data_IF_393376939944
#
_entry.id   IF_393376939944
#
_cell.length_a   1.000
_cell.length_b   1.000
_cell.length_c   1.000
_cell.angle_alpha   90.00
_cell.angle_beta   90.00
_cell.angle_gamma   90.00
#
_symmetry.space_group_name_H-M   'P 1'
#
loop_
_entity.id
_entity.type
_entity.pdbx_description
1 polymer ?
#
# COMPACT_ATOMS: atom_id res chain seq x y z
N UNK A 1 19.22 70.28 59.21
CA UNK A 1 18.02 69.89 58.72
C UNK A 1 18.48 67.91 57.87
N UNK A 2 19.90 67.83 57.64
CA UNK A 2 20.01 66.43 57.43
C UNK A 2 20.41 65.45 58.34
N UNK A 3 20.21 65.40 59.52
CA UNK A 3 19.78 64.56 60.65
C UNK A 3 18.29 63.96 60.67
N UNK A 4 17.30 63.99 60.27
CA UNK A 4 16.37 63.40 59.68
C UNK A 4 16.07 62.47 58.84
N UNK A 5 17.05 61.50 58.27
CA UNK A 5 17.00 61.02 57.48
C UNK A 5 17.88 59.33 57.74
N UNK A 6 18.54 59.79 59.19
CA UNK A 6 19.13 58.21 59.15
C UNK A 6 18.51 56.92 59.24
N UNK A 7 18.55 56.17 58.62
CA UNK A 7 17.35 55.29 58.89
C UNK A 7 17.15 54.74 59.98
N UNK A 8 15.55 54.65 60.37
CA UNK A 8 15.59 54.09 62.03
C UNK A 8 16.16 52.82 61.72
N UNK A 9 16.93 52.12 62.92
CA UNK A 9 17.28 50.92 62.96
C UNK A 9 15.78 49.94 63.42
N UNK A 10 14.63 50.36 63.81
CA UNK A 10 13.60 49.96 63.77
C UNK A 10 12.71 49.62 62.12
N UNK A 11 13.38 50.41 61.67
CA UNK A 11 12.46 50.56 59.85
C UNK A 11 13.70 49.35 59.26
N UNK A 12 14.88 49.48 59.55
CA UNK A 12 15.48 48.48 59.16
C UNK A 12 15.13 46.88 59.32
N UNK A 13 15.12 46.43 60.60
CA UNK A 13 14.32 45.41 61.60
C UNK A 13 12.72 44.59 60.96
N UNK A 14 12.49 45.26 60.76
CA UNK A 14 11.00 45.58 60.08
C UNK A 14 10.73 45.31 58.75
N UNK A 15 11.38 45.64 57.95
CA UNK A 15 11.96 45.43 56.60
C UNK A 15 12.97 44.04 56.42
N UNK A 16 13.68 43.47 57.46
CA UNK A 16 14.00 42.26 56.93
C UNK A 16 13.27 40.93 58.01
N UNK A 17 12.22 41.71 58.78
CA UNK A 17 10.91 40.63 59.02
C UNK A 17 10.29 40.61 57.75
N UNK A 18 9.66 41.56 57.17
CA UNK A 18 8.84 40.93 55.99
C UNK A 18 9.46 40.47 54.71
N UNK A 19 10.60 40.67 55.16
CA UNK A 19 11.50 39.83 53.49
C UNK A 19 11.16 38.37 54.10
N UNK A 20 11.25 38.12 55.72
CA UNK A 20 11.67 36.52 56.16
C UNK A 20 10.45 35.76 56.24
N UNK A 21 8.88 36.46 56.30
CA UNK A 21 8.22 36.28 56.15
C UNK A 21 7.46 36.02 54.71
N UNK A 22 8.02 36.82 53.68
CA UNK A 22 7.61 36.37 52.01
C UNK A 22 8.42 35.42 51.96
N UNK A 23 9.75 34.97 52.13
CA UNK A 23 10.75 33.76 51.86
C UNK A 23 9.78 32.52 52.27
N UNK A 24 9.09 32.48 53.57
CA UNK A 24 9.04 31.59 54.33
C UNK A 24 7.50 31.17 53.73
N UNK A 25 6.97 32.00 53.57
CA UNK A 25 5.94 32.09 53.27
C UNK A 25 5.65 31.27 51.76
N UNK A 26 6.32 32.29 50.77
CA UNK A 26 6.63 31.51 49.53
C UNK A 26 7.22 29.59 49.07
N UNK A 27 7.70 29.39 50.37
CA UNK A 27 9.11 28.14 50.97
C UNK A 27 7.39 27.79 50.96
N UNK A 28 6.68 27.64 52.18
CA UNK A 28 5.84 27.01 52.48
C UNK A 28 4.69 26.95 51.68
N UNK A 29 4.33 27.79 50.47
CA UNK A 29 3.63 27.85 49.30
C UNK A 29 3.83 26.66 49.02
N UNK A 30 5.12 26.95 48.12
CA UNK A 30 6.00 26.29 46.91
C UNK A 30 5.88 24.27 47.54
N UNK A 31 5.95 24.24 48.98
CA UNK A 31 6.21 22.84 49.76
C UNK A 31 4.43 21.99 49.54
N UNK A 32 3.54 23.15 50.00
CA UNK A 32 2.43 22.63 49.81
C UNK A 32 1.90 22.42 48.21
N UNK A 33 2.30 23.21 47.20
CA UNK A 33 2.42 22.88 45.88
C UNK A 33 2.82 21.10 45.83
N UNK A 34 3.99 21.29 45.85
CA UNK A 34 4.88 20.18 45.92
C UNK A 34 3.98 19.04 46.48
N UNK A 35 3.65 19.11 47.80
CA UNK A 35 3.32 17.70 47.99
C UNK A 35 1.51 17.77 47.88
N UNK A 36 0.46 18.27 47.66
CA UNK A 36 -0.41 18.26 46.28
C UNK A 36 -0.05 17.57 45.45
N UNK A 37 0.55 17.67 44.90
CA UNK A 37 0.95 17.50 42.89
C UNK A 37 1.44 15.83 43.42
N UNK A 38 2.24 15.52 44.92
CA UNK A 38 2.92 14.09 45.40
C UNK A 38 1.87 13.23 45.25
N UNK A 39 0.86 13.96 46.31
CA UNK A 39 -0.73 13.39 46.18
C UNK A 39 -1.68 12.97 45.48
N UNK A 40 -1.02 13.59 44.31
CA UNK A 40 -2.29 14.13 43.17
C UNK A 40 -1.44 12.62 42.16
N UNK A 41 -0.46 12.10 42.52
CA UNK A 41 0.45 11.50 41.51
C UNK A 41 0.90 12.18 39.86
N UNK A 42 0.60 13.39 40.39
CA UNK A 42 0.64 14.65 38.86
C UNK A 42 1.63 15.29 38.60
N UNK A 43 2.71 14.85 39.81
CA UNK A 43 4.36 15.62 39.58
C UNK A 43 5.22 15.37 38.80
N UNK A 44 5.26 14.28 38.19
CA UNK A 44 5.57 13.49 36.78
C UNK A 44 5.22 14.14 35.31
N UNK A 45 3.81 13.72 35.51
CA UNK A 45 2.99 13.94 34.28
C UNK A 45 2.80 15.97 34.03
N UNK A 46 3.10 16.62 34.88
CA UNK A 46 2.59 17.98 34.68
C UNK A 46 4.22 18.74 35.28
N UNK A 47 5.45 18.25 35.18
CA UNK A 47 6.36 19.06 35.00
C UNK A 47 6.94 19.10 33.84
N UNK A 48 7.66 20.41 33.72
CA UNK A 48 8.31 21.21 32.90
C UNK A 48 9.53 20.49 32.08
N UNK A 49 10.00 19.64 33.30
CA UNK A 49 11.24 18.15 32.84
C UNK A 49 10.36 17.42 31.69
N UNK A 50 9.39 16.76 31.84
CA UNK A 50 7.95 15.93 30.93
C UNK A 50 7.90 16.46 29.78
N UNK A 51 7.47 17.72 29.75
CA UNK A 51 7.03 18.45 28.26
C UNK A 51 8.56 18.78 27.59
N UNK A 52 9.78 19.25 28.45
CA UNK A 52 10.48 19.27 27.78
C UNK A 52 11.24 17.89 27.54
N UNK A 53 11.10 16.74 27.56
CA UNK A 53 11.42 15.43 27.51
C UNK A 53 10.67 14.70 26.39
N UNK A 54 9.31 15.00 26.49
CA UNK A 54 8.22 14.76 24.99
C UNK A 54 8.77 15.12 24.12
N UNK A 55 9.21 16.97 23.93
CA UNK A 55 9.51 17.84 22.58
C UNK A 55 10.56 17.24 22.50
N UNK A 56 11.51 16.66 23.41
CA UNK A 56 13.00 16.18 22.51
C UNK A 56 12.89 15.32 22.09
N UNK A 57 12.00 14.06 22.79
CA UNK A 57 11.65 12.94 21.79
C UNK A 57 10.87 13.20 20.75
N UNK A 58 9.92 14.14 20.67
CA UNK A 58 9.07 14.63 19.04
C UNK A 58 10.29 15.18 18.38
N UNK A 59 11.32 15.57 18.54
CA UNK A 59 12.19 16.42 17.97
C UNK A 59 13.51 15.79 17.54
N UNK A 60 13.73 14.52 18.25
CA UNK A 60 14.63 13.44 18.48
C UNK A 60 14.34 12.63 17.23
N UNK A 61 12.91 12.47 17.13
CA UNK A 61 11.95 11.42 16.34
C UNK A 61 12.22 12.05 14.57
N UNK A 62 12.24 13.49 14.49
CA UNK A 62 12.59 13.62 13.27
C UNK A 62 13.65 14.15 12.94
N UNK A 63 15.12 13.98 14.14
CA UNK A 63 16.46 14.06 13.34
C UNK A 63 17.24 13.07 13.78
N UNK A 64 17.95 12.67 12.27
CA UNK A 64 19.17 11.47 12.43
C UNK A 64 19.67 11.63 13.80
N UNK A 65 19.42 9.76 14.58
CA UNK A 65 19.92 9.97 16.15
C UNK A 65 21.47 10.28 16.09
N UNK A 66 22.39 10.60 14.89
CA UNK A 66 23.85 10.95 14.83
C UNK A 66 23.70 12.93 15.52
N UNK A 67 22.96 13.66 15.17
CA UNK A 67 22.25 14.60 15.47
C UNK A 67 22.33 14.73 16.81
N UNK A 68 21.29 14.21 17.08
CA UNK A 68 20.59 14.18 18.43
C UNK A 68 21.57 13.97 19.47
N UNK A 69 22.49 12.78 19.31
CA UNK A 69 23.52 12.06 20.07
C UNK A 69 24.90 13.50 20.00
N UNK A 70 24.92 14.04 19.13
CA UNK A 70 25.55 15.38 18.86
C UNK A 70 25.26 16.67 19.83
N UNK A 71 24.07 16.44 19.59
CA UNK A 71 23.31 18.25 20.64
C UNK A 71 23.18 17.56 21.98
N UNK A 72 23.35 16.13 22.96
CA UNK A 72 23.37 15.91 23.68
C UNK A 72 24.86 16.11 24.74
N UNK A 73 25.69 15.87 23.77
CA UNK A 73 27.36 16.27 24.03
C UNK A 73 27.01 17.41 24.12
N UNK A 74 27.30 18.16 23.09
CA UNK A 74 27.33 19.50 23.34
C UNK A 74 26.76 20.13 24.52
N UNK A 75 25.68 19.79 24.71
CA UNK A 75 24.87 20.65 26.37
C UNK A 75 26.34 19.45 27.27
N UNK A 76 26.43 18.29 27.40
CA UNK A 76 27.31 17.81 28.57
C UNK A 76 28.89 18.40 28.80
N UNK A 77 29.03 19.15 27.50
CA UNK A 77 30.16 19.86 27.71
C UNK A 77 30.06 21.54 27.61
N UNK A 78 29.43 21.85 27.36
CA UNK A 78 28.88 23.04 28.29
C UNK A 78 28.79 22.91 29.68
N UNK A 79 28.07 22.03 30.05
CA UNK A 79 28.03 21.52 32.22
C UNK A 79 29.23 21.54 32.13
N UNK A 80 29.72 20.51 31.61
CA UNK A 80 31.35 20.13 32.02
C UNK A 80 32.19 21.65 32.32
N UNK A 81 32.35 22.17 30.71
CA UNK A 81 33.01 23.40 30.56
C UNK A 81 32.90 24.35 31.84
N UNK A 82 31.29 25.05 32.32
CA UNK A 82 30.82 25.97 33.30
C UNK A 82 31.74 25.02 34.30
N UNK A 83 31.34 23.35 35.14
CA UNK A 83 31.78 23.39 36.32
C UNK A 83 33.54 23.44 36.72
N UNK A 84 33.94 23.03 35.29
CA UNK A 84 35.54 23.31 35.36
C UNK A 84 35.69 25.07 35.14
N UNK A 85 35.31 25.82 35.03
CA UNK A 85 35.15 27.30 34.99
C UNK A 85 35.18 27.77 36.77
N UNK A 86 34.17 27.40 37.41
CA UNK A 86 33.69 27.05 38.68
C UNK A 86 34.80 26.65 39.78
N UNK A 87 35.51 25.67 39.28
CA UNK A 87 36.89 24.68 39.83
C UNK A 87 37.81 25.65 39.41
N UNK A 88 38.39 26.49 38.35
CA UNK A 88 39.15 27.49 37.96
C UNK A 88 39.04 29.03 38.92
N UNK A 89 38.03 29.22 39.14
CA UNK A 89 37.22 30.29 39.74
C UNK A 89 37.69 30.13 41.28
N UNK A 90 37.32 28.75 42.18
CA UNK A 90 37.53 28.99 43.28
C UNK A 90 38.99 28.31 43.70
N UNK A 91 39.95 27.61 42.53
CA UNK A 91 41.41 27.67 42.30
C UNK A 91 41.89 29.01 42.81
N UNK A 92 41.92 29.93 41.44
CA UNK A 92 42.59 31.01 41.66
C UNK A 92 42.26 32.13 43.02
N UNK A 93 40.99 31.97 43.69
CA UNK A 93 41.18 32.63 44.63
C UNK A 93 41.27 32.53 46.02
N UNK A 94 42.54 31.86 45.93
CA UNK A 94 42.52 31.08 47.50
C UNK A 94 44.13 30.66 47.67
N UNK A 95 45.13 30.69 46.46
CA UNK A 95 46.41 30.59 47.01
C UNK A 95 47.44 30.88 45.25
N UNK A 96 47.96 31.29 45.02
CA UNK A 96 48.81 31.66 43.84
C UNK A 96 50.38 30.62 43.93
N UNK A 97 50.24 29.13 44.24
CA UNK A 97 51.08 28.38 43.83
C UNK A 97 51.05 27.62 42.67
N UNK A 98 52.18 28.21 41.51
CA UNK A 98 53.04 27.49 40.32
C UNK A 98 52.83 25.84 40.27
N UNK A 99 53.01 25.03 41.45
CA UNK A 99 52.50 23.68 41.29
C UNK A 99 51.26 23.12 41.19
N UNK A 100 50.46 23.67 42.15
CA UNK A 100 49.01 23.66 41.74
C UNK A 100 48.85 23.97 40.28
N UNK A 101 48.56 25.41 39.58
CA UNK A 101 48.38 25.58 38.06
C UNK A 101 48.80 24.69 36.94
N UNK A 102 49.88 23.80 37.30
CA UNK A 102 50.43 22.98 36.54
C UNK A 102 49.84 21.82 36.64
N UNK A 103 49.25 21.34 37.47
CA UNK A 103 48.28 20.16 37.90
C UNK A 103 47.34 20.00 37.13
N UNK A 104 47.00 21.23 38.01
CA UNK A 104 45.51 21.80 37.38
C UNK A 104 45.06 21.60 35.71
N UNK A 105 46.62 22.53 34.95
CA UNK A 105 46.53 22.26 33.11
C UNK A 105 46.20 20.67 32.82
N UNK A 106 47.20 19.83 33.44
CA UNK A 106 47.33 19.10 33.27
C UNK A 106 46.17 17.73 33.07
N UNK A 107 45.37 18.16 33.93
CA UNK A 107 43.72 17.61 34.65
C UNK A 107 42.68 17.67 33.68
N UNK A 108 42.89 19.55 32.60
CA UNK A 108 42.22 19.79 32.27
C UNK A 108 42.81 18.98 30.89
N UNK A 109 43.67 18.87 30.27
CA UNK A 109 43.89 18.29 29.25
C UNK A 109 43.99 16.70 29.06
N UNK A 110 43.96 16.13 29.93
CA UNK A 110 43.42 14.78 30.22
C UNK A 110 41.66 14.14 29.92
N UNK A 111 41.17 15.20 31.00
CA UNK A 111 39.69 15.67 31.07
C UNK A 111 39.13 15.69 29.90
N UNK A 112 39.83 16.86 28.69
CA UNK A 112 39.39 17.05 27.47
C UNK A 112 39.28 16.04 26.27
N UNK A 113 40.70 15.57 26.82
CA UNK A 113 40.99 14.07 26.07
C UNK A 113 40.11 13.13 25.88
N UNK A 114 39.48 12.70 27.53
CA UNK A 114 38.59 11.46 27.60
C UNK A 114 37.20 12.07 27.06
N UNK A 115 37.08 13.37 27.11
CA UNK A 115 35.76 13.76 26.47
C UNK A 115 35.64 13.88 24.96
N UNK A 116 36.83 13.98 24.60
CA UNK A 116 36.79 13.50 23.20
C UNK A 116 36.69 12.51 22.21
N UNK A 117 37.31 11.68 23.63
CA UNK A 117 37.30 9.92 22.85
C UNK A 117 36.01 9.29 23.37
N UNK A 118 34.98 9.64 24.24
CA UNK A 118 33.73 9.28 24.88
C UNK A 118 32.91 9.86 23.48
N UNK A 119 33.08 10.86 23.47
CA UNK A 119 32.27 11.29 21.69
C UNK A 119 32.36 10.98 20.89
N UNK A 120 33.80 10.47 20.23
CA UNK A 120 33.73 9.72 19.00
C UNK A 120 33.59 8.26 18.99
N UNK A 121 33.68 8.01 20.13
CA UNK A 121 32.61 6.37 20.19
C UNK A 121 31.50 6.29 20.44
N UNK A 122 30.54 7.03 21.02
CA UNK A 122 29.19 7.98 20.69
C UNK A 122 29.11 8.26 19.53
N UNK A 123 29.56 8.91 18.89
CA UNK A 123 29.24 9.34 17.07
C UNK A 123 29.32 8.21 16.43
N UNK A 124 30.08 7.33 16.70
CA UNK A 124 30.44 6.26 15.40
C UNK A 124 29.34 5.05 15.50
N UNK A 125 28.87 5.05 17.25
CA UNK A 125 27.78 4.12 16.93
C UNK A 125 26.43 4.47 16.74
N UNK A 126 26.26 5.94 16.32
CA UNK A 126 25.00 6.42 16.48
C UNK A 126 24.78 6.30 14.80
N UNK A 127 26.36 6.77 14.03
CA UNK A 127 26.21 6.46 12.62
C UNK A 127 26.43 5.75 11.89
N UNK A 128 26.28 4.31 12.37
CA UNK A 128 26.60 2.97 12.49
C UNK A 128 24.80 2.30 12.61
N UNK A 129 24.13 2.97 13.28
CA UNK A 129 22.38 2.61 13.95
C UNK A 129 21.57 3.51 12.54
N UNK A 130 22.24 4.57 12.35
CA UNK A 130 21.34 4.98 11.24
C UNK A 130 21.38 4.64 10.13
N UNK A 131 22.35 3.56 9.70
CA UNK A 131 22.59 2.71 8.82
C UNK A 131 22.04 1.92 8.61
N UNK A 132 21.83 1.45 10.19
CA UNK A 132 20.71 0.30 9.88
C UNK A 132 19.06 0.90 10.06
N UNK A 133 19.04 1.66 10.40
CA UNK A 133 17.50 1.73 10.31
C UNK A 133 16.90 2.21 9.35
N UNK A 134 17.85 2.69 7.99
CA UNK A 134 17.71 3.52 6.78
C UNK A 134 17.39 2.11 6.12
N UNK A 135 17.99 0.54 6.61
CA UNK A 135 18.23 -0.62 5.80
C UNK A 135 16.82 -1.07 5.94
N UNK A 136 16.74 -1.03 7.39
CA UNK A 136 15.20 -1.93 7.72
C UNK A 136 14.15 -1.22 6.44
N UNK A 137 13.90 0.07 7.00
CA UNK A 137 13.45 0.98 5.86
C UNK A 137 12.92 0.68 4.69
N UNK A 138 13.80 0.98 4.03
CA UNK A 138 14.14 0.15 2.90
C UNK A 138 13.55 -1.15 2.33
N UNK A 139 14.24 -2.05 3.29
CA UNK A 139 13.76 -3.87 3.20
C UNK A 139 12.30 -3.49 3.30
N UNK A 140 12.26 -2.94 4.54
CA UNK A 140 10.43 -2.94 4.88
C UNK A 140 9.23 -2.25 3.44
N UNK A 141 10.09 -0.98 2.72
CA UNK A 141 9.28 -0.85 1.99
C UNK A 141 9.14 -1.56 0.42
N UNK A 142 9.90 -3.27 0.21
CA UNK A 142 9.72 -4.24 -0.87
C UNK A 142 11.39 -4.23 -1.09
N UNK A 143 11.90 -3.43 -0.71
CA UNK A 143 13.61 -3.71 -1.51
C UNK A 143 14.12 -5.41 -1.10
N UNK A 144 13.67 -6.08 -1.45
CA UNK A 144 14.47 -7.36 -1.14
C UNK A 144 15.85 -7.01 -1.18
N UNK A 145 16.21 -6.44 -2.18
CA UNK A 145 17.80 -6.70 -3.20
C UNK A 145 18.42 -5.88 -2.08
N UNK A 146 18.40 -5.15 -1.68
CA UNK A 146 18.92 -4.15 -0.95
C UNK A 146 19.76 -4.96 0.13
N UNK A 147 21.70 -4.62 0.05
CA UNK A 147 22.58 -5.57 1.18
C UNK A 147 23.51 -4.14 2.03
N UNK A 148 23.42 -4.18 3.02
CA UNK A 148 24.27 -3.51 3.98
C UNK A 148 25.45 -3.88 3.43
N UNK A 149 26.14 -2.53 3.61
CA UNK A 149 27.95 -2.95 3.62
C UNK A 149 28.65 -3.01 5.37
N UNK A 150 28.81 -4.21 5.63
CA UNK A 150 29.44 -4.53 6.84
C UNK A 150 30.49 -3.89 7.36
N UNK A 151 31.43 -3.43 6.09
CA UNK A 151 33.03 -3.41 6.18
C UNK A 151 33.12 -1.76 7.41
N UNK A 152 32.06 -1.69 7.37
CA UNK A 152 32.18 0.16 7.96
C UNK A 152 31.30 -0.24 9.54
N UNK A 153 31.01 -1.49 9.75
CA UNK A 153 30.01 -1.63 11.14
C UNK A 153 31.01 -2.61 11.69
N UNK A 154 30.75 -2.03 13.39
CA UNK A 154 31.45 -2.97 14.21
C UNK A 154 30.60 -3.78 15.68
N UNK A 155 31.22 -4.65 16.08
CA UNK A 155 30.79 -5.19 17.42
C UNK A 155 28.69 -5.78 16.58
N UNK A 156 27.96 -5.44 17.70
CA UNK A 156 26.87 -5.33 17.40
C UNK A 156 26.10 -5.08 16.49
N UNK A 157 26.30 -4.11 16.00
CA UNK A 157 25.90 -3.50 14.60
C UNK A 157 25.96 -4.32 13.70
N UNK A 158 27.60 -4.72 13.33
CA UNK A 158 27.94 -5.98 12.51
C UNK A 158 27.15 -7.32 12.43
N UNK A 159 26.81 -7.34 13.82
CA UNK A 159 26.27 -9.00 13.55
C UNK A 159 24.74 -8.85 13.55
N UNK A 160 23.88 -7.55 13.92
CA UNK A 160 22.81 -7.08 13.11
C UNK A 160 23.18 -7.19 12.03
N UNK A 161 23.62 -6.23 10.90
CA UNK A 161 23.59 -6.01 9.41
C UNK A 161 23.97 -7.04 8.76
N UNK A 162 24.62 -8.09 9.34
CA UNK A 162 24.59 -9.84 8.51
C UNK A 162 23.14 -10.76 8.70
N UNK A 163 22.51 -10.18 9.91
CA UNK A 163 21.04 -11.07 9.77
C UNK A 163 20.14 -10.46 9.18
N UNK A 164 20.70 -9.08 8.94
CA UNK A 164 19.58 -8.39 8.01
C UNK A 164 19.52 -8.63 6.21
N UNK A 165 21.17 -8.87 6.20
CA UNK A 165 21.26 -9.23 5.08
C UNK A 165 20.55 -10.53 4.26
N UNK A 166 20.88 -11.53 5.98
CA UNK A 166 20.69 -13.17 5.28
C UNK A 166 19.38 -12.74 5.23
N UNK A 167 18.30 -12.24 6.23
CA UNK A 167 16.58 -12.42 5.88
C UNK A 167 16.50 -11.46 4.43
N UNK A 168 16.98 -11.02 3.80
CA UNK A 168 16.69 -10.17 3.38
C UNK A 168 17.49 -11.10 2.15
N UNK A 169 18.01 -11.64 1.73
CA UNK A 169 18.82 -12.41 0.66
C UNK A 169 17.75 -13.98 0.93
N UNK A 170 17.06 -14.53 1.96
CA UNK A 170 15.98 -15.26 2.24
C UNK A 170 15.03 -15.27 1.61
N UNK A 171 14.58 -13.83 1.72
CA UNK A 171 13.10 -13.59 1.08
C UNK A 171 13.38 -13.19 -0.31
N UNK A 172 14.02 -12.79 -0.92
CA UNK A 172 14.79 -12.32 -2.17
C UNK A 172 14.30 -14.04 -3.44
N UNK A 173 15.50 -15.01 -2.28
CA UNK A 173 15.23 -16.57 -2.98
C UNK A 173 14.01 -17.09 -2.58
N UNK A 174 13.04 -16.88 -1.69
CA UNK A 174 11.71 -17.39 -1.81
C UNK A 174 10.80 -16.40 -2.74
N UNK A 175 10.47 -15.41 -3.06
CA UNK A 175 10.43 -14.76 -4.08
C UNK A 175 10.69 -15.13 -5.37
N UNK A 176 11.83 -15.35 -5.26
CA UNK A 176 12.20 -15.69 -7.07
C UNK A 176 11.89 -17.27 -7.43
N UNK A 177 11.63 -17.83 -6.28
CA UNK A 177 11.31 -19.42 -6.34
C UNK A 177 9.82 -19.46 -6.22
N UNK A 178 8.70 -18.60 -5.85
CA UNK A 178 7.59 -18.28 -6.02
C UNK A 178 6.82 -17.83 -7.37
N UNK A 179 7.89 -17.29 -7.78
CA UNK A 179 7.84 -16.56 -9.33
C UNK A 179 8.13 -18.11 -10.09
N UNK A 180 9.05 -18.12 -10.16
CA UNK A 180 9.84 -19.45 -10.94
C UNK A 180 8.57 -20.62 -10.70
N UNK A 181 7.62 -20.68 -9.64
CA UNK A 181 6.92 -22.08 -9.67
C UNK A 181 5.75 -21.58 -10.48
N UNK A 182 5.08 -20.31 -10.47
CA UNK A 182 3.83 -19.69 -10.83
C UNK A 182 4.10 -20.03 -12.46
N UNK A 183 5.56 -19.73 -13.27
CA UNK A 183 5.84 -19.50 -14.28
C UNK A 183 6.07 -21.02 -14.54
N UNK A 184 6.49 -22.43 -13.82
CA UNK A 184 6.58 -23.12 -14.30
C UNK A 184 4.61 -23.76 -14.77
N UNK A 185 3.90 -23.61 -13.46
CA UNK A 185 2.85 -24.26 -13.90
C UNK A 185 1.94 -23.32 -14.70
N UNK A 186 2.20 -21.94 -15.22
CA UNK A 186 1.80 -21.35 -16.12
C UNK A 186 2.30 -22.34 -17.86
N UNK A 187 3.16 -22.52 -17.55
CA UNK A 187 3.96 -23.18 -18.73
C UNK A 187 3.56 -24.97 -18.72
N UNK A 188 3.40 -25.28 -18.17
CA UNK A 188 2.87 -26.78 -18.11
C UNK A 188 1.43 -26.63 -18.56
N UNK A 189 0.48 -25.73 -17.73
CA UNK A 189 -1.30 -25.63 -18.28
C UNK A 189 -0.97 -25.41 -20.08
N UNK A 190 0.03 -24.73 -19.78
CA UNK A 190 -0.41 -24.22 -21.90
C UNK A 190 0.34 -25.09 -22.70
N UNK A 191 0.94 -25.75 -22.37
CA UNK A 191 2.00 -26.94 -23.10
C UNK A 191 0.80 -28.22 -23.07
N UNK A 192 0.16 -28.63 -22.13
CA UNK A 192 -0.41 -30.15 -21.79
C UNK A 192 -2.54 -29.32 -22.02
N UNK A 193 -2.30 -28.26 -22.54
CA UNK A 193 -3.70 -27.43 -23.37
C UNK A 193 -3.47 -27.41 -24.95
N UNK A 194 -1.97 -27.60 -25.18
CA UNK A 194 -1.88 -27.26 -26.36
C UNK A 194 -2.09 -28.71 -26.84
N UNK A 195 -1.61 -29.89 -26.47
CA UNK A 195 -0.94 -31.35 -26.20
C UNK A 195 -3.07 -31.92 -25.95
N UNK A 196 -4.13 -31.22 -25.72
CA UNK A 196 -5.48 -31.60 -25.78
C UNK A 196 -6.20 -31.17 -26.76
N UNK A 197 -5.95 -29.82 -27.34
CA UNK A 197 -6.29 -29.30 -28.29
C UNK A 197 -6.52 -30.18 -29.27
N UNK A 198 -5.58 -30.40 -29.99
CA UNK A 198 -5.10 -31.29 -31.25
C UNK A 198 -6.05 -32.57 -31.29
N UNK A 199 -6.08 -33.30 -30.18
CA UNK A 199 -7.17 -34.21 -30.60
C UNK A 199 -8.58 -34.22 -29.94
N UNK A 200 -9.16 -32.84 -29.35
CA UNK A 200 -10.18 -32.40 -29.55
C UNK A 200 -10.51 -31.92 -30.22
N UNK A 201 -10.02 -31.15 -31.18
CA UNK A 201 -9.96 -30.79 -32.62
C UNK A 201 -10.25 -32.22 -33.49
N UNK A 202 -9.49 -32.83 -33.84
CA UNK A 202 -9.99 -34.35 -34.51
C UNK A 202 -11.48 -34.85 -33.42
N UNK A 203 -11.96 -35.08 -32.45
CA UNK A 203 -12.86 -35.32 -31.69
C UNK A 203 -14.05 -34.66 -32.93
N UNK A 204 -14.02 -33.26 -32.30
CA UNK A 204 -14.66 -32.46 -33.17
C UNK A 204 -15.06 -32.48 -34.45
N UNK A 205 -14.54 -32.39 -35.26
CA UNK A 205 -14.32 -32.77 -36.82
C UNK A 205 -15.21 -34.37 -37.67
N UNK A 206 -14.95 -35.12 -36.45
CA UNK A 206 -15.71 -36.35 -36.59
C UNK A 206 -17.03 -36.09 -36.44
N UNK A 207 -17.38 -35.69 -35.00
CA UNK A 207 -18.80 -35.57 -34.72
C UNK A 207 -19.52 -34.91 -35.92
N UNK A 208 -19.20 -33.82 -36.53
CA UNK A 208 -19.32 -32.50 -37.99
C UNK A 208 -19.29 -33.43 -38.58
N UNK A 209 -18.88 -34.79 -39.33
CA UNK A 209 -18.50 -35.70 -40.28
C UNK A 209 -20.06 -36.46 -40.53
N UNK A 210 -19.63 -37.01 -38.86
CA UNK A 210 -21.07 -38.20 -38.67
C UNK A 210 -22.44 -37.19 -38.41
N UNK A 211 -22.33 -36.08 -38.16
CA UNK A 211 -23.82 -35.09 -38.45
C UNK A 211 -24.24 -34.85 -39.80
N UNK A 212 -23.43 -34.63 -40.33
CA UNK A 212 -23.46 -34.72 -42.03
C UNK A 212 -24.03 -35.59 -42.81
N UNK A 213 -23.62 -36.88 -42.01
CA UNK A 213 -23.94 -38.21 -42.92
C UNK A 213 -25.87 -38.83 -42.65
N UNK A 214 -26.57 -37.34 -42.08
CA UNK A 214 -27.67 -37.41 -41.48
C UNK A 214 -28.25 -38.87 -41.48
N UNK A 215 -27.91 -39.46 -39.95
CA UNK A 215 -28.10 -40.64 -39.63
C UNK A 215 -29.72 -40.85 -39.04
N UNK A 216 -30.10 -41.78 -39.96
CA UNK A 216 -31.86 -41.65 -39.55
C UNK A 216 -32.35 -41.89 -37.85
N UNK A 217 -31.44 -42.89 -37.50
CA UNK A 217 -31.45 -43.58 -36.17
C UNK A 217 -31.48 -42.36 -34.66
N UNK A 218 -32.63 -42.13 -34.37
CA UNK A 218 -32.94 -40.85 -33.77
C UNK A 218 -32.17 -41.37 -32.29
N UNK A 219 -31.86 -42.16 -31.66
CA UNK A 219 -31.11 -42.05 -30.75
C UNK A 219 -29.56 -42.15 -31.32
N UNK A 220 -28.95 -42.32 -32.23
CA UNK A 220 -27.67 -41.93 -33.00
C UNK A 220 -27.47 -40.54 -32.88
N UNK A 221 -28.25 -39.73 -33.37
CA UNK A 221 -28.77 -38.38 -33.48
C UNK A 221 -28.45 -37.96 -31.89
N UNK A 222 -29.06 -38.31 -31.38
CA UNK A 222 -29.46 -37.74 -29.86
C UNK A 222 -27.66 -37.99 -29.47
N UNK A 223 -27.35 -38.98 -29.36
CA UNK A 223 -25.58 -39.20 -28.83
C UNK A 223 -24.44 -38.35 -29.60
N UNK A 224 -24.81 -38.09 -30.64
CA UNK A 224 -23.97 -37.01 -31.70
C UNK A 224 -24.05 -35.89 -30.75
N UNK A 225 -25.27 -35.07 -30.64
CA UNK A 225 -25.51 -33.85 -30.01
C UNK A 225 -25.11 -33.89 -29.25
N UNK A 226 -25.01 -35.37 -27.93
CA UNK A 226 -24.33 -34.76 -26.55
C UNK A 226 -22.92 -34.76 -27.15
N UNK A 227 -22.12 -35.76 -27.94
CA UNK A 227 -20.86 -36.05 -28.30
C UNK A 227 -20.52 -34.14 -28.64
N UNK A 228 -20.99 -33.72 -29.43
CA UNK A 228 -20.67 -32.06 -30.18
C UNK A 228 -20.55 -31.18 -29.19
N UNK A 229 -21.96 -31.18 -27.90
CA UNK A 229 -21.74 -30.44 -26.86
C UNK A 229 -20.80 -30.20 -25.84
N UNK A 230 -20.69 -31.90 -25.40
CA UNK A 230 -19.38 -31.76 -24.44
C UNK A 230 -17.85 -31.72 -25.13
N UNK A 231 -17.24 -32.08 -26.37
CA UNK A 231 -16.67 -31.75 -27.27
C UNK A 231 -16.35 -30.19 -27.37
N UNK A 232 -17.49 -29.65 -27.77
CA UNK A 232 -17.12 -27.88 -27.47
C UNK A 232 -17.14 -27.52 -26.23
N UNK A 233 -17.75 -27.68 -25.23
CA UNK A 233 -17.93 -27.29 -23.78
C UNK A 233 -16.15 -27.94 -23.44
N UNK A 234 -15.61 -28.88 -23.76
CA UNK A 234 -14.28 -29.08 -23.54
C UNK A 234 -12.84 -28.35 -24.07
N UNK A 235 -13.22 -27.45 -25.63
CA UNK A 235 -12.88 -26.84 -26.03
C UNK A 235 -12.82 -25.49 -25.46
N UNK A 236 -13.92 -25.03 -24.93
CA UNK A 236 -13.57 -23.68 -24.27
C UNK A 236 -13.00 -24.37 -23.11
N UNK A 237 -13.51 -24.78 -22.30
CA UNK A 237 -12.41 -25.06 -20.91
C UNK A 237 -11.13 -25.01 -21.21
N UNK A 238 -10.94 -25.72 -22.58
CA UNK A 238 -9.24 -25.80 -22.49
C UNK A 238 -8.36 -24.57 -22.56
N UNK A 239 -9.40 -23.46 -23.45
CA UNK A 239 -9.28 -21.93 -24.08
C UNK A 239 -9.23 -21.38 -22.79
N UNK A 240 -10.13 -21.43 -21.85
CA UNK A 240 -9.89 -20.31 -20.89
C UNK A 240 -8.72 -21.15 -20.10
N UNK A 241 -8.71 -22.17 -20.01
CA UNK A 241 -7.87 -22.26 -18.91
C UNK A 241 -5.94 -21.94 -19.37
N UNK A 242 -5.83 -21.88 -20.68
CA UNK A 242 -4.84 -21.16 -21.01
C UNK A 242 -4.65 -19.75 -21.07
N UNK A 243 -5.74 -19.11 -21.18
CA UNK A 243 -5.89 -17.61 -21.33
C UNK A 243 -5.85 -17.16 -20.02
N UNK A 244 -6.45 -17.70 -18.67
CA UNK A 244 -6.00 -17.56 -17.45
C UNK A 244 -4.88 -17.82 -16.80
N UNK A 245 -4.15 -19.13 -17.82
CA UNK A 245 -2.67 -19.38 -17.13
C UNK A 245 -1.68 -18.14 -17.57
N UNK A 246 -1.85 -17.37 -19.08
CA UNK A 246 -1.15 -16.58 -19.80
C UNK A 246 -1.00 -15.38 -19.20
N UNK A 247 -2.77 -14.98 -18.70
CA UNK A 247 -3.12 -13.74 -17.86
C UNK A 247 -2.19 -13.43 -16.56
N UNK A 248 -2.43 -15.24 -15.66
CA UNK A 248 -1.37 -15.30 -14.47
C UNK A 248 -0.22 -14.73 -14.19
N UNK A 249 0.41 -15.26 -15.25
CA UNK A 249 1.87 -15.54 -15.27
C UNK A 249 2.23 -14.13 -16.02
N UNK A 250 1.66 -13.03 -16.51
CA UNK A 250 1.99 -11.79 -17.06
C UNK A 250 2.74 -12.22 -18.62
N UNK A 251 2.64 -13.24 -19.39
CA UNK A 251 2.94 -13.42 -20.42
C UNK A 251 2.29 -13.22 -21.66
N UNK A 252 0.82 -12.16 -21.26
CA UNK A 252 0.19 -12.12 -22.23
C UNK A 252 0.70 -10.53 -23.31
N UNK A 253 0.86 -10.79 -24.62
CA UNK A 253 1.27 -9.82 -25.46
C UNK A 253 -0.21 -8.52 -25.30
N UNK A 254 -0.40 -7.47 -24.58
CA UNK A 254 -1.66 -6.68 -25.32
C UNK A 254 -1.16 -5.65 -26.29
N UNK A 255 -2.36 -5.53 -26.66
CA UNK A 255 -2.51 -4.86 -28.21
C UNK A 255 -2.97 -3.32 -27.40
N UNK A 256 -2.62 -2.64 -27.09
CA UNK A 256 -3.22 -1.24 -26.52
C UNK A 256 -3.53 -0.13 -27.52
N UNK A 257 -4.68 -0.04 -27.33
CA UNK A 257 -4.98 1.29 -28.27
C UNK A 257 -6.23 1.98 -27.18
N UNK A 258 -6.57 2.87 -28.44
CA UNK A 258 -7.78 4.29 -28.28
C UNK A 258 -9.19 3.08 -28.10
N UNK A 259 -9.42 2.91 -27.05
CA UNK A 259 -11.05 2.08 -27.37
C UNK A 259 -11.96 3.59 -26.87
N UNK A 260 -13.24 3.34 -28.12
CA UNK A 260 -14.48 4.17 -26.91
C UNK A 260 -15.18 3.17 -26.32
N UNK A 261 -15.38 2.79 -24.82
CA UNK A 261 -15.90 2.24 -23.93
C UNK A 261 -17.54 2.33 -23.94
N UNK A 262 -17.96 3.45 -24.18
CA UNK A 262 -19.59 3.56 -25.04
C UNK A 262 -19.79 2.58 -26.11
N UNK A 263 -19.23 3.19 -26.88
CA UNK A 263 -19.19 1.96 -28.18
C UNK A 263 -19.07 0.68 -28.00
N UNK A 264 -18.09 0.11 -27.22
CA UNK A 264 -18.00 -1.11 -26.77
C UNK A 264 -19.01 -1.75 -26.37
N UNK A 265 -19.47 -1.19 -25.13
CA UNK A 265 -20.56 -1.69 -24.54
C UNK A 265 -21.89 -1.41 -24.91
N UNK A 266 -22.01 -0.68 -26.00
CA UNK A 266 -23.81 -0.51 -26.96
C UNK A 266 -23.32 -1.75 -28.00
N UNK A 267 -22.05 -2.14 -28.41
CA UNK A 267 -22.42 -3.17 -28.87
C UNK A 267 -22.38 -4.16 -28.51
N UNK A 268 -21.73 -4.87 -27.27
CA UNK A 268 -22.20 -5.85 -26.33
C UNK A 268 -23.68 -5.98 -26.27
N UNK A 269 -24.30 -4.86 -25.63
CA UNK A 269 -25.65 -4.90 -25.59
C UNK A 269 -26.16 -5.36 -26.78
N UNK A 270 -26.42 -5.21 -27.92
CA UNK A 270 -27.14 -5.62 -29.38
C UNK A 270 -26.88 -7.03 -29.21
N UNK A 271 -25.18 -7.51 -29.39
CA UNK A 271 -25.16 -9.09 -29.67
C UNK A 271 -25.60 -9.64 -28.24
N UNK A 272 -26.03 -9.39 -27.26
CA UNK A 272 -26.91 -10.03 -26.02
C UNK A 272 -27.87 -10.05 -25.69
N UNK A 273 -28.85 -9.17 -26.80
CA UNK A 273 -30.53 -8.60 -26.55
C UNK A 273 -30.77 -9.91 -26.76
N UNK A 274 -30.65 -10.60 -27.63
CA UNK A 274 -31.75 -11.91 -28.07
C UNK A 274 -31.61 -13.27 -26.79
N UNK A 275 -30.23 -13.24 -26.03
CA UNK A 275 -30.20 -14.23 -25.03
C UNK A 275 -30.43 -14.05 -23.61
N UNK A 276 -30.66 -12.04 -23.78
CA UNK A 276 -31.73 -11.90 -22.27
C UNK A 276 -32.79 -11.91 -22.84
N UNK A 277 -33.51 -12.06 -24.07
CA UNK A 277 -34.75 -12.30 -24.45
C UNK A 277 -35.27 -13.66 -23.86
N UNK A 278 -34.31 -14.59 -24.63
CA UNK A 278 -34.63 -15.61 -24.17
C UNK A 278 -34.86 -16.52 -22.81
N UNK A 279 -34.04 -15.69 -22.18
CA UNK A 279 -34.13 -16.13 -20.91
C UNK A 279 -35.58 -15.34 -19.96
N UNK A 280 -35.56 -14.59 -20.84
CA UNK A 280 -36.76 -13.47 -20.13
C UNK A 280 -36.22 -12.51 -19.48
N UNK A 281 -35.27 -11.87 -19.33
CA UNK A 281 -34.53 -10.69 -18.70
C UNK A 281 -34.60 -9.12 -19.67
N UNK A 282 -35.40 -8.96 -18.75
CA UNK A 282 -34.58 -7.31 -19.39
C UNK A 282 -33.59 -6.11 -18.90
N UNK A 283 -32.99 -6.16 -20.27
CA UNK A 283 -31.23 -5.23 -20.14
C UNK A 283 -32.16 -3.52 -20.10
N UNK A 284 -31.94 -2.95 -19.02
CA UNK A 284 -31.50 -1.77 -18.43
C UNK A 284 -30.46 -1.14 -18.75
N UNK A 285 -30.22 -0.30 -19.73
CA UNK A 285 -28.89 0.00 -19.51
C UNK A 285 -28.94 2.00 -19.64
N UNK A 286 -27.94 2.22 -18.71
CA UNK A 286 -27.86 3.68 -18.46
C UNK A 286 -26.38 3.93 -19.08
N UNK A 287 -26.20 4.51 -20.58
CA UNK A 287 -25.07 4.54 -20.89
C UNK A 287 -24.93 6.19 -21.61
N UNK A 288 -24.30 7.30 -21.55
CA UNK A 288 -23.86 8.51 -21.87
C UNK A 288 -23.31 8.35 -23.47
N UNK A 289 -24.11 9.85 -23.78
CA UNK A 289 -24.06 10.06 -25.26
C UNK A 289 -22.68 9.96 -25.85
N UNK A 290 -21.96 11.03 -24.64
CA UNK A 290 -20.14 11.21 -24.47
C UNK A 290 -19.29 10.22 -24.58
N UNK A 291 -18.85 10.43 -25.82
CA UNK A 291 -17.24 8.86 -25.91
C UNK A 291 -16.57 9.47 -25.00
N UNK A 292 -16.32 7.72 -24.21
CA UNK A 292 -14.92 7.67 -23.24
C UNK A 292 -13.85 7.23 -23.46
N UNK A 293 -13.20 7.57 -24.25
CA UNK A 293 -11.43 6.92 -24.33
C UNK A 293 -11.03 6.21 -23.31
N UNK A 294 -10.79 4.95 -23.65
CA UNK A 294 -9.48 4.43 -22.77
C UNK A 294 -8.19 3.82 -23.40
N UNK A 295 -7.58 3.54 -22.68
CA UNK A 295 -6.63 3.08 -23.19
C UNK A 295 -6.44 0.94 -22.59
N UNK A 296 -6.50 0.97 -23.78
CA UNK A 296 -7.04 -0.75 -23.60
C UNK A 296 -6.67 -1.64 -25.08
N UNK A 297 -7.04 -2.99 -24.75
CA UNK A 297 -6.80 -4.11 -26.19
C UNK A 297 -8.01 -4.49 -26.08
N UNK A 298 -8.83 -4.08 -27.22
CA UNK A 298 -10.51 -4.31 -27.62
C UNK A 298 -10.63 -5.46 -27.14
N UNK A 299 -9.93 -6.38 -27.89
CA UNK A 299 -10.46 -7.82 -27.54
C UNK A 299 -10.35 -8.59 -26.20
N UNK A 300 -9.21 -7.79 -25.90
CA UNK A 300 -9.26 -8.49 -24.55
C UNK A 300 -10.48 -8.05 -23.29
N UNK A 301 -10.42 -6.35 -23.62
CA UNK A 301 -12.37 -5.76 -22.78
C UNK A 301 -12.75 -6.17 -23.57
N UNK A 302 -13.51 -6.76 -24.43
CA UNK A 302 -14.39 -7.50 -25.38
C UNK A 302 -14.81 -8.96 -24.55
N UNK A 303 -13.76 -9.41 -24.32
CA UNK A 303 -13.64 -10.83 -23.72
C UNK A 303 -14.07 -10.82 -22.23
N UNK A 304 -13.88 -9.61 -21.53
CA UNK A 304 -13.91 -8.99 -20.04
C UNK A 304 -15.59 -8.65 -20.12
N UNK A 305 -16.25 -8.30 -21.09
CA UNK A 305 -17.74 -7.89 -21.13
C UNK A 305 -18.40 -9.36 -21.12
N UNK A 306 -17.87 -9.79 -22.29
CA UNK A 306 -18.63 -11.10 -22.67
C UNK A 306 -19.04 -12.14 -21.66
N UNK A 307 -17.73 -11.92 -20.99
CA UNK A 307 -17.55 -13.01 -19.42
C UNK A 307 -18.77 -12.60 -18.57
N UNK A 308 -18.84 -11.10 -18.60
CA UNK A 308 -19.77 -10.80 -17.41
C UNK A 308 -21.40 -10.77 -17.61
N UNK A 309 -21.37 -10.45 -18.90
CA UNK A 309 -22.81 -11.04 -19.67
C UNK A 309 -23.21 -12.09 -19.67
N UNK A 310 -22.08 -13.17 -20.16
CA UNK A 310 -22.66 -14.81 -20.03
C UNK A 310 -23.14 -15.05 -18.31
N UNK A 311 -22.26 -14.36 -17.93
CA UNK A 311 -22.84 -14.48 -16.03
C UNK A 311 -23.83 -14.32 -16.22
N UNK A 312 -24.53 -12.95 -16.23
CA UNK A 312 -25.67 -12.28 -15.96
C UNK A 312 -26.70 -13.08 -16.75
N UNK A 313 -26.30 -13.67 -17.87
CA UNK A 313 -27.59 -14.50 -18.63
C UNK A 313 -27.50 -15.88 -17.93
N UNK A 314 -26.52 -16.19 -17.24
CA UNK A 314 -26.77 -17.57 -16.78
C UNK A 314 -27.30 -17.69 -15.26
N UNK A 315 -27.28 -17.14 -14.39
CA UNK A 315 -27.26 -16.33 -13.07
C UNK A 315 -28.25 -15.86 -12.84
N UNK A 316 -28.76 -14.84 -13.34
CA UNK A 316 -30.04 -14.18 -12.95
C UNK A 316 -31.06 -14.55 -12.75
N UNK A 317 -32.00 -14.26 -12.12
CA UNK A 317 -33.00 -14.62 -11.81
C UNK A 317 -34.12 -14.30 -12.83
N UNK A 318 -35.01 -15.62 -13.43
CA UNK A 318 -35.88 -15.08 -14.73
C UNK A 318 -36.56 -14.67 -14.21
N UNK A 319 -37.23 -13.28 -15.43
CA UNK A 319 -37.92 -12.29 -15.10
C UNK A 319 -37.47 -11.34 -14.76
N UNK A 320 -36.39 -10.83 -14.28
CA UNK A 320 -35.82 -9.89 -13.50
C UNK A 320 -35.09 -9.36 -14.37
N UNK A 321 -34.62 -7.87 -13.98
CA UNK A 321 -33.37 -6.93 -14.90
C UNK A 321 -32.23 -7.33 -14.69
N UNK A 322 -31.56 -7.24 -15.58
CA UNK A 322 -29.75 -6.67 -15.22
C UNK A 322 -29.37 -5.16 -16.06
N UNK A 323 -28.68 -4.60 -15.07
CA UNK A 323 -28.69 -3.08 -15.66
C UNK A 323 -26.73 -2.91 -15.92
N UNK A 324 -27.11 -2.41 -16.71
CA UNK A 324 -26.13 -2.21 -17.12
C UNK A 324 -25.23 -0.44 -17.49
N UNK A 325 -24.50 0.05 -16.74
CA UNK A 325 -24.35 1.62 -16.61
C UNK A 325 -22.82 1.52 -17.12
N UNK A 326 -22.60 2.80 -17.59
CA UNK A 326 -21.52 3.36 -18.35
C UNK A 326 -21.48 4.75 -17.04
N UNK A 327 -20.19 5.21 -16.39
CA UNK A 327 -20.38 6.38 -16.25
C UNK A 327 -18.86 6.83 -16.28
N UNK A 328 -18.54 8.22 -16.47
CA UNK A 328 -17.45 8.78 -15.77
C UNK A 328 -17.20 9.51 -14.45
N UNK A 329 -16.36 9.11 -13.75
CA UNK A 329 -16.59 9.67 -12.37
C UNK A 329 -15.14 9.45 -11.84
N UNK A 330 -14.56 10.77 -11.55
CA UNK A 330 -13.37 11.26 -11.05
C UNK A 330 -12.35 10.35 -12.33
N UNK A 331 -12.67 11.27 -13.26
CA UNK A 331 -11.62 10.81 -14.57
C UNK A 331 -11.20 9.10 -14.64
N UNK A 332 -12.04 8.25 -14.14
CA UNK A 332 -12.18 6.93 -14.36
C UNK A 332 -13.92 6.92 -15.26
N UNK A 333 -13.41 5.72 -16.37
CA UNK A 333 -14.53 5.46 -17.12
C UNK A 333 -15.14 3.81 -16.24
N UNK A 334 -16.55 3.78 -15.66
CA UNK A 334 -16.62 3.02 -14.77
C UNK A 334 -17.67 2.02 -15.20
N UNK A 335 -17.97 1.39 -15.82
CA UNK A 335 -18.66 -0.06 -16.36
C UNK A 335 -19.28 -0.69 -15.11
N UNK A 336 -20.57 -1.05 -15.27
CA UNK A 336 -21.04 -1.72 -14.32
C UNK A 336 -22.40 -2.70 -14.28
N UNK A 337 -22.06 -3.72 -14.34
CA UNK A 337 -23.15 -4.52 -14.31
C UNK A 337 -23.37 -5.50 -13.37
N UNK A 338 -25.12 -5.23 -13.12
CA UNK A 338 -25.99 -5.73 -11.88
C UNK A 338 -26.97 -6.85 -12.62
N UNK A 339 -27.02 -8.08 -11.62
CA UNK A 339 -28.64 -8.68 -11.64
C UNK A 339 -28.71 -9.26 -10.58
N UNK A 340 -30.21 -9.29 -10.20
CA UNK A 340 -30.74 -10.60 -8.60
C UNK A 340 -30.27 -11.64 -9.58
N UNK A 341 -29.39 -12.92 -8.50
CA UNK A 341 -28.97 -14.00 -8.64
C UNK A 341 -29.92 -15.31 -8.34
N UNK A 342 -30.65 -16.30 -9.24
CA UNK A 342 -31.26 -17.12 -9.01
C UNK A 342 -31.51 -17.62 -7.98
N UNK A 343 -29.84 -17.87 -7.18
CA UNK A 343 -29.24 -18.98 -6.11
C UNK A 343 -29.01 -17.83 -5.75
N UNK A 344 -28.89 -18.03 -4.05
CA UNK A 344 -28.31 -17.24 -2.93
C UNK A 344 -26.67 -17.61 -2.96
N UNK A 345 -26.32 -16.02 -2.55
CA UNK A 345 -24.60 -16.05 -2.56
C UNK A 345 -23.92 -15.58 -1.43
N UNK A 346 -23.89 -17.42 -1.20
CA UNK A 346 -23.36 -17.47 -0.09
C UNK A 346 -22.00 -17.49 0.16
N UNK A 347 -20.74 -16.37 -0.57
CA UNK A 347 -19.63 -16.64 -0.54
C UNK A 347 -19.17 -15.48 -0.76
N UNK A 348 -17.66 -14.82 -0.68
CA UNK A 348 -17.56 -14.10 -0.52
C UNK A 348 -17.06 -13.58 -1.80
N UNK A 349 -17.08 -11.90 -2.31
CA UNK A 349 -16.32 -11.28 -3.66
C UNK A 349 -15.10 -11.88 -3.68
N UNK A 350 -14.19 -11.66 -2.92
CA UNK A 350 -13.06 -11.98 -3.39
C UNK A 350 -12.73 -13.72 -3.65
N UNK A 351 -13.25 -14.37 -2.90
CA UNK A 351 -13.29 -16.18 -2.85
C UNK A 351 -14.28 -16.27 -4.46
N UNK A 352 -15.45 -15.48 -4.95
CA UNK A 352 -15.87 -15.72 -6.03
C UNK A 352 -14.99 -15.24 -6.92
N UNK A 353 -14.30 -14.59 -7.34
CA UNK A 353 -12.88 -14.11 -8.06
C UNK A 353 -11.54 -15.43 -8.31
N UNK A 354 -11.52 -16.51 -7.42
CA UNK A 354 -10.74 -17.64 -7.54
C UNK A 354 -10.97 -18.22 -8.59
N UNK A 355 -9.89 -18.87 -8.91
CA UNK A 355 -9.75 -19.59 -9.79
C UNK A 355 -10.56 -21.10 -9.99
N UNK A 356 -11.86 -21.55 -10.72
CA UNK A 356 -12.13 -22.83 -10.18
C UNK A 356 -13.38 -22.82 -9.57
N UNK A 357 -13.78 -21.36 -8.32
CA UNK A 357 -14.63 -21.54 -7.75
C UNK A 357 -15.98 -21.10 -8.04
N UNK A 358 -17.13 -21.72 -7.71
CA UNK A 358 -18.12 -21.56 -8.05
C UNK A 358 -19.53 -21.09 -6.79
N UNK A 359 -20.25 -19.42 -7.26
CA UNK A 359 -20.93 -19.31 -6.45
C UNK A 359 -22.24 -20.44 -5.66
N UNK A 360 -22.72 -21.56 -6.83
CA UNK A 360 -23.23 -22.58 -7.17
C UNK A 360 -22.87 -23.23 -6.28
N UNK A 361 -23.83 -23.72 -5.00
CA UNK A 361 -23.38 -25.56 -4.72
C UNK A 361 -24.13 -26.19 -4.87
N UNK A 362 -24.76 -26.65 -6.18
CA UNK A 362 -25.81 -27.61 -6.86
C UNK A 362 -24.75 -28.52 -8.08
N UNK A 363 -23.88 -27.13 -8.42
CA UNK A 363 -23.21 -28.20 -9.36
C UNK A 363 -24.04 -28.28 -10.89
N UNK A 364 -24.91 -27.68 -11.27
CA UNK A 364 -26.16 -28.23 -11.79
C UNK A 364 -25.77 -27.41 -13.19
N UNK A 365 -25.75 -25.64 -13.24
CA UNK A 365 -25.30 -25.10 -14.29
C UNK A 365 -24.29 -25.63 -14.21
N UNK A 366 -23.96 -25.14 -15.84
CA UNK A 366 -22.62 -25.54 -16.88
C UNK A 366 -21.93 -23.87 -16.52
N UNK A 367 -20.77 -24.10 -16.71
CA UNK A 367 -19.38 -23.15 -16.13
C UNK A 367 -18.36 -23.82 -15.74
N UNK A 368 -17.08 -22.83 -16.34
CA UNK A 368 -15.69 -23.53 -16.14
C UNK A 368 -15.06 -22.81 -14.00
N UNK A 369 -16.08 -21.64 -14.07
CA UNK A 369 -15.37 -21.26 -12.87
C UNK A 369 -14.31 -20.34 -13.19
N UNK A 370 -13.60 -19.90 -14.17
CA UNK A 370 -12.73 -18.98 -14.56
C UNK A 370 -12.97 -17.88 -15.06
N UNK A 371 -14.55 -17.65 -15.33
CA UNK A 371 -14.41 -16.23 -16.25
C UNK A 371 -14.80 -15.42 -15.79
N UNK A 372 -14.75 -15.16 -13.91
CA UNK A 372 -14.50 -14.48 -13.28
C UNK A 372 -12.68 -13.17 -12.89
N UNK A 373 -12.41 -14.71 -13.05
CA UNK A 373 -10.84 -14.46 -12.68
C UNK A 373 -10.19 -13.83 -13.79
N UNK A 374 -10.50 -14.39 -15.32
CA UNK A 374 -9.96 -14.36 -16.51
C UNK A 374 -10.46 -12.82 -16.30
N UNK A 375 -11.76 -12.51 -16.02
CA UNK A 375 -11.91 -10.60 -16.74
C UNK A 375 -11.54 -10.00 -15.54
N UNK A 376 -10.67 -10.09 -14.20
CA UNK A 376 -10.45 -9.78 -13.12
C UNK A 376 -8.99 -9.31 -13.78
N UNK A 377 -8.45 -10.60 -14.25
CA UNK A 377 -7.01 -10.57 -14.61
C UNK A 377 -6.41 -10.12 -15.71
N UNK A 378 -7.18 -10.09 -16.88
CA UNK A 378 -7.53 -9.28 -18.10
C UNK A 378 -7.29 -7.85 -17.73
N UNK A 379 -8.36 -7.28 -16.71
CA UNK A 379 -8.28 -5.80 -16.83
C UNK A 379 -7.26 -5.22 -15.57
N UNK A 380 -7.21 -6.25 -14.65
CA UNK A 380 -5.30 -5.88 -13.99
C UNK A 380 -4.34 -5.19 -14.99
N UNK A 381 -4.11 -6.34 -15.98
CA UNK A 381 -3.10 -6.88 -17.12
C UNK A 381 -3.23 -5.45 -17.62
N UNK A 382 -4.43 -4.59 -18.03
CA UNK A 382 -4.48 -3.69 -18.88
C UNK A 382 -4.73 -2.34 -18.28
N UNK A 383 -4.08 -1.93 -16.64
CA UNK A 383 -3.97 -1.18 -15.51
C UNK A 383 -5.27 -0.95 -15.48
N UNK A 384 -6.43 -1.08 -15.96
CA UNK A 384 -7.61 -1.43 -14.70
C UNK A 384 -7.98 -1.88 -13.68
N UNK A 385 -9.02 -1.43 -12.93
CA UNK A 385 -9.90 -2.04 -11.63
C UNK A 385 -10.90 -3.01 -12.07
N UNK A 386 -10.79 -4.06 -11.30
CA UNK A 386 -11.73 -5.19 -11.43
C UNK A 386 -12.33 -5.38 -9.52
N UNK A 387 -13.85 -4.90 -9.66
CA UNK A 387 -14.30 -5.39 -8.36
C UNK A 387 -15.64 -6.10 -8.25
N UNK A 388 -15.96 -7.16 -7.35
CA UNK A 388 -17.26 -7.41 -7.11
C UNK A 388 -17.68 -7.59 -5.92
N UNK A 389 -19.13 -7.18 -6.40
CA UNK A 389 -19.41 -6.92 -4.61
C UNK A 389 -20.96 -7.97 -4.84
N UNK A 390 -21.32 -8.09 -3.93
CA UNK A 390 -22.61 -9.49 -2.87
C UNK A 390 -22.92 -8.68 -2.51
N UNK A 391 -24.73 -8.46 -2.24
CA UNK A 391 -25.62 -7.76 -1.83
C UNK A 391 -26.54 -8.23 -1.09
N UNK A 392 -26.57 -9.70 -0.22
CA UNK A 392 -27.61 -10.88 -0.12
C UNK A 392 -27.51 -11.62 -1.61
N UNK A 393 -28.48 -11.50 -2.77
CA UNK A 393 -28.42 -12.40 -3.98
C UNK A 393 -28.31 -11.05 -4.97
N UNK A 394 -28.09 -9.51 -4.71
CA UNK A 394 -27.57 -8.69 -5.71
C UNK A 394 -26.07 -9.22 -6.06
N UNK A 395 -25.98 -9.22 -7.00
CA UNK A 395 -24.55 -9.28 -7.68
C UNK A 395 -24.00 -8.11 -8.50
N UNK A 396 -22.90 -7.64 -8.25
CA UNK A 396 -22.75 -6.15 -8.88
C UNK A 396 -21.25 -6.75 -9.36
N UNK A 397 -20.87 -6.29 -10.66
CA UNK A 397 -19.34 -6.71 -11.29
C UNK A 397 -18.74 -4.95 -11.53
N UNK A 398 -17.98 -4.42 -11.44
CA UNK A 398 -17.57 -3.21 -11.50
C UNK A 398 -16.08 -3.34 -12.42
N UNK A 399 -15.82 -2.72 -13.72
CA UNK A 399 -14.84 -2.46 -14.02
C UNK A 399 -14.47 -1.02 -14.58
N UNK A 400 -13.34 -0.74 -13.79
CA UNK A 400 -12.81 0.91 -14.34
C UNK A 400 -11.31 1.00 -15.31
N UNK A 401 -11.58 2.12 -15.67
CA UNK A 401 -10.06 2.31 -16.70
C UNK A 401 -9.63 3.76 -16.20
N UNK A 402 -8.75 4.19 -16.44
CA UNK A 402 -8.28 6.12 -16.14
C UNK A 402 -9.06 6.58 -17.73
N UNK A 403 -9.75 7.56 -17.87
CA UNK A 403 -10.09 8.19 -19.12
C UNK A 403 -8.82 8.78 -19.72
N UNK A 404 -9.03 8.74 -20.73
CA UNK A 404 -7.95 9.31 -21.81
C UNK A 404 -8.84 10.56 -22.53
N UNK A 405 -7.99 12.16 -21.34
CA UNK A 405 -8.66 12.86 -21.71
C UNK A 405 -8.02 13.77 -22.79
N UNK A 406 -8.39 13.81 -24.15
CA UNK A 406 -8.46 14.59 -25.30
C UNK A 406 -7.81 15.86 -25.17
N UNK A 407 -7.00 16.09 -25.18
CA UNK A 407 -6.33 17.99 -25.28
C UNK A 407 -6.79 18.61 -27.13
N UNK A 408 -8.08 19.08 -26.93
CA UNK A 408 -8.38 19.40 -28.16
C UNK A 408 -6.98 20.86 -28.10
N UNK A 409 -6.16 20.67 -28.67
CA UNK A 409 -5.30 21.95 -28.90
C UNK A 409 -6.38 22.64 -30.25
N UNK A 410 -6.82 23.77 -29.39
CA UNK A 410 -7.35 24.83 -29.83
C UNK A 410 -6.53 25.34 -30.81
N UNK A 411 -7.12 25.06 -32.29
CA UNK A 411 -6.08 25.75 -33.59
C UNK A 411 -6.47 27.20 -33.51
N UNK A 412 -5.23 27.97 -32.68
CA UNK A 412 -4.91 29.55 -32.84
C UNK A 412 -4.62 30.12 -33.92
N UNK A 413 -5.72 29.66 -35.21
CA UNK A 413 -6.23 30.47 -36.52
C UNK A 413 -6.85 32.03 -36.15
N UNK A 414 -5.95 32.67 -35.52
CA UNK A 414 -6.06 34.43 -35.21
C UNK A 414 -5.46 35.10 -36.38
N UNK A 415 -6.25 34.99 -37.39
CA UNK A 415 -6.11 35.84 -38.70
C UNK A 415 -6.17 37.43 -38.14
N UNK A 416 -5.15 37.85 -38.45
CA UNK A 416 -4.57 38.96 -38.93
C UNK A 416 -6.01 39.84 -39.55
N UNK A 417 -5.96 40.89 -39.13
CA UNK A 417 -7.44 41.84 -40.24
C UNK A 417 -6.01 42.67 -40.91
N UNK A 418 -6.19 42.70 -41.76
CA UNK A 418 -4.86 43.54 -43.00
C UNK A 418 -5.43 44.70 -42.77
N UNK A 419 -4.91 45.51 -42.37
CA UNK A 419 -4.97 47.16 -42.82
C UNK A 419 -4.88 47.25 -44.46
N UNK A 420 -6.26 47.82 -44.92
CA UNK A 420 -6.24 48.78 -45.61
C UNK A 420 -6.90 50.07 -45.34
#
# INVERSE_FOLDING_TARGET
LFSLFAPNEQWNYWNKMIKLVIVYGSVVLCGFDLLRRYKARTLWSNSLAKRALEASKDYVGRVSYAVGTGFCYLLFLGFNAGMLWGLIFLFFYKENRISYQIMFYVFVVLYLGLDGWIYHQLFKKSVQRDVLDMAVSTISQGDTSYQIDTSRLSGKERDMAEHLNNISSGLDSAIQEQVKSERLKASLITNVSHDIKTPLTSIINYVDLLKREKIQDPKIAAYLEVLDQKSQRLKTLTEDLVEASKASSGNMKLDISDIDLVELVQQTNGEFEERFAMRRLELVSNIPDEVLIIQADGRRLWRVLENLYTNAVKYAMEHSRVYVDVLDEDGKAIFTIKNVSESSLNISPDELTERFVRGDVSRATEGSGLGLSISKDLTQLQGGEFQVVIDGDLFKAVVSFPVKRVEFKADKTSGEPGDI
#
